data_IF_778335722863
#
_entry.id   IF_778335722863
#
_cell.length_a   1.000
_cell.length_b   1.000
_cell.length_c   1.000
_cell.angle_alpha   90.00
_cell.angle_beta   90.00
_cell.angle_gamma   90.00
#
_symmetry.space_group_name_H-M   'P 1'
#
loop_
_entity.id
_entity.type
_entity.pdbx_description
1 polymer ?
#
# COMPACT_ATOMS: atom_id res chain seq x y z
N UNK A 1 -3.27 -6.36 28.46
CA UNK A 1 -2.21 -6.44 28.31
C UNK A 1 -1.31 -5.58 26.62
N UNK A 2 -0.88 -4.47 27.08
CA UNK A 2 -0.66 -3.82 25.65
C UNK A 2 0.47 -4.12 25.36
N UNK A 3 0.86 -4.99 24.97
CA UNK A 3 2.25 -5.22 23.74
C UNK A 3 3.16 -4.05 23.52
N UNK A 4 4.14 -3.44 24.16
CA UNK A 4 5.07 -2.25 23.62
C UNK A 4 5.82 -2.87 22.05
N UNK A 5 5.15 -2.41 21.51
CA UNK A 5 5.80 -2.43 20.29
C UNK A 5 6.88 -1.82 19.36
N UNK A 6 8.00 -3.23 19.22
CA UNK A 6 9.44 -1.99 19.25
C UNK A 6 8.90 -1.50 18.08
N UNK A 7 9.90 0.27 18.24
CA UNK A 7 9.93 1.15 16.76
C UNK A 7 10.13 0.67 15.75
N UNK A 8 11.00 -0.26 15.56
CA UNK A 8 10.54 -1.03 14.34
C UNK A 8 9.78 -1.81 13.98
N UNK A 9 8.46 -2.11 14.48
CA UNK A 9 7.46 -3.12 14.41
C UNK A 9 6.45 -1.86 14.12
N UNK A 10 7.02 -0.63 14.62
CA UNK A 10 5.53 0.58 14.81
C UNK A 10 5.79 1.19 12.82
N UNK A 11 7.29 1.28 12.47
CA UNK A 11 7.59 1.66 11.32
C UNK A 11 7.51 0.51 10.34
N UNK A 12 7.17 -0.75 10.10
CA UNK A 12 6.59 -1.81 9.16
C UNK A 12 5.23 -1.47 9.70
N UNK A 13 4.46 -1.57 10.76
CA UNK A 13 3.07 -1.31 10.54
C UNK A 13 2.69 -0.10 9.49
N UNK A 14 2.99 0.98 10.04
CA UNK A 14 3.11 2.13 9.21
C UNK A 14 2.75 1.68 7.44
N UNK A 15 4.01 1.52 7.38
CA UNK A 15 4.63 0.88 5.79
C UNK A 15 3.45 -0.29 4.94
N UNK A 16 3.39 -0.74 6.21
CA UNK A 16 2.43 -1.73 5.71
C UNK A 16 1.06 -0.96 5.33
N UNK A 17 0.56 -0.26 6.18
CA UNK A 17 -0.79 0.41 6.01
C UNK A 17 -0.86 1.09 4.85
N UNK A 18 -0.21 2.22 5.00
CA UNK A 18 0.40 2.95 3.59
C UNK A 18 0.38 1.81 2.16
N UNK A 19 1.12 1.48 1.77
CA UNK A 19 0.91 0.34 1.04
C UNK A 19 -0.35 -0.27 0.86
N UNK A 20 -0.79 -0.67 1.60
CA UNK A 20 -2.40 -1.64 1.26
C UNK A 20 -3.48 -0.40 0.98
N UNK A 21 -3.35 1.09 1.58
CA UNK A 21 -4.19 1.57 1.30
C UNK A 21 -3.71 2.37 -0.70
N UNK A 22 -2.77 2.87 -0.68
CA UNK A 22 -2.14 3.21 -2.00
C UNK A 22 -2.50 1.86 -3.07
N UNK A 23 -2.30 1.09 -3.06
CA UNK A 23 -2.99 -0.40 -3.31
C UNK A 23 -4.11 -0.21 -3.95
N UNK A 24 -5.36 0.09 -2.76
CA UNK A 24 -6.64 0.21 -3.05
C UNK A 24 -6.76 1.02 -3.84
N UNK A 25 -6.72 2.02 -3.24
CA UNK A 25 -6.81 3.34 -4.51
C UNK A 25 -6.53 3.34 -5.70
N UNK A 26 -5.20 2.53 -5.99
CA UNK A 26 -4.43 2.02 -7.17
C UNK A 26 -5.17 1.13 -8.31
N UNK A 27 -5.94 0.44 -7.25
CA UNK A 27 -7.39 -0.24 -8.00
C UNK A 27 -8.42 0.26 -8.57
N UNK A 28 -9.00 1.29 -7.78
CA UNK A 28 -10.24 2.18 -8.73
C UNK A 28 -9.67 2.35 -10.01
N UNK A 29 -10.92 2.48 -11.14
CA UNK A 29 -10.64 2.59 -12.49
C UNK A 29 -10.43 3.77 -12.65
N UNK A 30 -10.80 4.94 -11.57
CA UNK A 30 -10.58 6.34 -11.67
C UNK A 30 -9.21 6.87 -11.81
N UNK A 31 -8.29 5.52 -11.22
CA UNK A 31 -6.67 5.70 -10.99
C UNK A 31 -6.52 5.43 -12.21
N UNK A 32 -7.10 4.32 -13.12
CA UNK A 32 -6.46 3.69 -13.95
C UNK A 32 -6.68 4.55 -14.98
N UNK A 33 -5.44 4.87 -16.31
CA UNK A 33 -5.78 5.37 -17.61
C UNK A 33 -6.63 4.56 -18.37
N UNK A 34 -6.58 3.50 -18.31
CA UNK A 34 -7.22 2.55 -18.93
C UNK A 34 -9.04 2.26 -18.65
N UNK A 35 -9.26 3.29 -18.10
CA UNK A 35 -10.43 3.06 -17.07
C UNK A 35 -10.68 1.20 -16.33
N UNK A 36 -9.67 0.27 -16.77
CA UNK A 36 -10.03 -0.85 -16.06
C UNK A 36 -9.15 -1.02 -14.70
N UNK A 37 -9.75 -1.83 -13.91
CA UNK A 37 -9.54 -2.52 -12.61
C UNK A 37 -7.76 -2.96 -12.68
N UNK A 38 -7.03 -2.14 -12.13
CA UNK A 38 -5.64 -2.49 -11.94
C UNK A 38 -5.54 -3.41 -11.65
N UNK A 39 -4.67 -4.57 -12.18
CA UNK A 39 -4.24 -5.87 -11.29
C UNK A 39 -3.67 -5.71 -9.66
N UNK A 40 -4.15 -6.84 -9.09
CA UNK A 40 -3.72 -6.91 -7.22
C UNK A 40 -2.23 -6.72 -7.78
N UNK A 41 -1.80 -7.69 -8.57
CA UNK A 41 -0.04 -7.59 -7.83
C UNK A 41 0.74 -6.50 -8.35
N UNK A 42 0.07 -5.68 -9.34
CA UNK A 42 0.40 -4.57 -9.82
C UNK A 42 0.18 -3.33 -9.15
N UNK A 43 -0.60 -3.68 -8.63
CA UNK A 43 -1.22 -2.53 -8.04
C UNK A 43 -0.28 -2.51 -6.26
N UNK A 44 0.05 -3.45 -5.76
CA UNK A 44 0.72 -3.53 -4.58
C UNK A 44 2.08 -3.30 -4.94
N UNK A 45 2.64 -3.87 -6.10
CA UNK A 45 4.18 -3.64 -6.52
C UNK A 45 4.00 -2.10 -6.35
N UNK A 46 3.39 -1.20 -7.51
CA UNK A 46 3.19 -0.18 -7.24
C UNK A 46 3.55 0.91 -6.42
N UNK A 47 2.50 1.07 -5.81
CA UNK A 47 2.27 1.32 -4.18
C UNK A 47 3.99 1.18 -3.90
N UNK A 48 4.05 -0.32 -3.31
CA UNK A 48 5.35 -0.11 -2.91
C UNK A 48 6.80 0.38 -2.93
N UNK A 49 6.90 0.74 -4.62
CA UNK A 49 7.86 1.54 -4.97
C UNK A 49 7.58 2.99 -4.82
N UNK A 50 6.24 3.54 -5.17
CA UNK A 50 6.39 4.83 -4.57
C UNK A 50 6.07 5.09 -3.36
N UNK A 51 5.89 4.25 -2.26
CA UNK A 51 6.02 4.13 -0.93
C UNK A 51 7.53 4.24 -0.22
N UNK A 52 8.66 3.87 -1.34
CA UNK A 52 10.39 3.57 -0.52
C UNK A 52 11.15 4.12 -1.18
N UNK A 53 10.34 5.03 -1.56
CA UNK A 53 11.90 6.25 -2.04
C UNK A 53 12.75 6.84 -0.96
#
# INVERSE_FOLDING_TARGET
MLKKFTPVQLVVLSFLAVITTGAILLMLPVSSLSQRFTDPITAIFTATSATCV
#
